data_IF_899880876389
#
_entry.id   IF_899880876389
#
_cell.length_a   1.000
_cell.length_b   1.000
_cell.length_c   1.000
_cell.angle_alpha   90.00
_cell.angle_beta   90.00
_cell.angle_gamma   90.00
#
_symmetry.space_group_name_H-M   'P 1'
#
loop_
_entity.id
_entity.type
_entity.pdbx_description
1 polymer ?
#
# COMPACT_ATOMS: atom_id res chain seq x y z
N UNK A 1 28.19 15.91 -23.21
CA UNK A 1 27.35 16.07 -22.75
C UNK A 1 26.87 16.72 -21.52
N UNK A 2 27.02 17.89 -21.37
CA UNK A 2 26.43 18.78 -19.96
C UNK A 2 25.50 17.96 -19.51
N UNK A 3 25.54 18.00 -17.83
CA UNK A 3 24.61 17.81 -16.77
C UNK A 3 23.91 18.83 -16.75
N UNK A 4 22.48 18.21 -17.00
CA UNK A 4 21.27 19.49 -16.81
C UNK A 4 20.68 18.81 -15.72
N UNK A 5 20.68 19.21 -14.54
CA UNK A 5 19.99 18.59 -13.66
C UNK A 5 18.41 18.65 -13.42
N UNK A 6 17.75 19.16 -13.79
CA UNK A 6 16.51 19.95 -13.86
C UNK A 6 15.58 18.24 -14.67
N UNK A 7 15.98 18.36 -15.91
CA UNK A 7 16.15 17.24 -16.46
C UNK A 7 16.21 16.24 -16.06
N UNK A 8 17.38 15.70 -15.60
CA UNK A 8 17.72 14.25 -14.72
C UNK A 8 16.60 13.89 -13.81
N UNK A 9 16.19 15.20 -12.67
CA UNK A 9 14.78 15.45 -11.94
C UNK A 9 13.42 14.64 -12.50
N UNK A 10 13.49 15.66 -14.26
CA UNK A 10 12.42 15.44 -14.91
C UNK A 10 11.82 13.80 -15.05
N UNK A 11 13.00 13.11 -15.38
CA UNK A 11 13.42 11.59 -16.18
C UNK A 11 13.49 11.26 -14.54
N UNK A 12 13.83 11.14 -13.68
CA UNK A 12 13.42 10.48 -12.26
C UNK A 12 12.12 10.52 -12.17
N UNK A 13 11.36 11.37 -12.08
CA UNK A 13 10.04 11.19 -11.67
C UNK A 13 9.51 10.23 -12.59
N UNK A 14 9.59 10.36 -13.89
CA UNK A 14 9.11 9.60 -15.11
C UNK A 14 9.27 8.46 -15.16
N UNK A 15 11.08 8.06 -14.44
CA UNK A 15 11.92 6.17 -14.73
C UNK A 15 10.83 5.58 -13.29
N UNK A 16 10.39 6.57 -12.38
CA UNK A 16 10.34 6.28 -10.44
C UNK A 16 8.82 5.37 -11.24
N UNK A 17 7.29 6.83 -11.65
CA UNK A 17 6.25 6.12 -12.05
C UNK A 17 6.14 5.34 -12.88
N UNK A 18 6.22 5.32 -14.28
CA UNK A 18 6.63 4.44 -15.29
C UNK A 18 7.05 2.82 -15.34
N UNK A 19 8.38 2.98 -14.43
CA UNK A 19 9.31 2.07 -15.17
C UNK A 19 9.94 0.88 -13.52
N UNK A 20 10.20 1.90 -12.82
CA UNK A 20 10.29 1.48 -10.93
C UNK A 20 9.36 0.59 -10.61
N UNK A 21 7.70 1.61 -9.96
CA UNK A 21 6.73 1.43 -9.30
C UNK A 21 6.50 0.30 -9.32
N UNK A 22 5.46 -0.16 -11.25
CA UNK A 22 4.69 -0.95 -11.52
C UNK A 22 5.74 -2.46 -11.47
N UNK A 23 6.53 -2.36 -11.12
CA UNK A 23 7.45 -3.61 -11.16
C UNK A 23 7.92 -4.03 -9.27
N UNK A 24 7.83 -3.10 -8.51
CA UNK A 24 7.79 -3.48 -6.77
C UNK A 24 6.58 -4.72 -6.70
N UNK A 25 5.46 -4.66 -7.14
CA UNK A 25 4.73 -5.43 -7.02
C UNK A 25 4.10 -6.54 -8.23
N UNK A 26 4.42 -7.51 -8.24
CA UNK A 26 4.64 -8.83 -9.37
C UNK A 26 3.28 -9.63 -8.87
N UNK A 27 1.71 -9.15 -9.75
CA UNK A 27 0.83 -10.01 -9.49
C UNK A 27 1.35 -11.45 -9.84
N UNK A 28 0.83 -12.55 -8.77
CA UNK A 28 0.78 -13.51 -9.08
C UNK A 28 -0.13 -14.23 -9.64
N UNK A 29 -1.88 -13.81 -9.05
CA UNK A 29 -2.75 -14.46 -8.99
C UNK A 29 -3.77 -13.25 -8.27
N UNK A 30 -4.99 -13.60 -9.02
CA UNK A 30 -6.16 -12.91 -8.07
C UNK A 30 -6.56 -13.83 -7.44
N UNK A 31 -7.39 -12.99 -5.56
CA UNK A 31 -8.15 -13.60 -5.47
C UNK A 31 -9.66 -14.06 -5.42
N UNK A 32 -10.55 -14.97 -4.98
CA UNK A 32 -11.84 -15.25 -4.82
C UNK A 32 -12.45 -14.73 -3.67
N UNK A 33 -13.47 -13.85 -4.00
CA UNK A 33 -14.24 -13.08 -2.82
C UNK A 33 -15.43 -13.40 -3.07
N UNK A 34 -16.12 -13.65 -1.60
CA UNK A 34 -17.65 -13.29 -1.41
C UNK A 34 -17.55 -12.55 -0.26
N UNK A 35 -18.79 -11.85 -0.09
CA UNK A 35 -19.27 -10.57 0.58
C UNK A 35 -20.19 -10.61 1.50
N UNK A 36 -20.24 -10.26 2.56
CA UNK A 36 -21.69 -10.00 3.63
C UNK A 36 -21.47 -8.60 3.73
N UNK A 37 -22.86 -7.99 3.35
CA UNK A 37 -22.95 -6.52 4.00
C UNK A 37 -23.76 -6.52 5.22
N UNK A 38 -22.80 -5.56 6.11
CA UNK A 38 -23.29 -5.72 7.33
C UNK A 38 -23.72 -3.94 7.22
N UNK A 39 -25.10 -3.76 6.73
CA UNK A 39 -25.73 -1.78 6.42
C UNK A 39 -26.06 -1.27 7.97
N UNK A 40 -26.50 -1.57 8.98
CA UNK A 40 -26.52 -1.30 10.06
C UNK A 40 -25.05 -1.15 11.22
N UNK A 41 -25.16 -0.90 12.49
CA UNK A 41 -24.30 -0.87 13.28
C UNK A 41 -23.26 -1.65 13.52
N UNK A 42 -22.29 -1.78 12.87
CA UNK A 42 -20.77 -2.27 13.54
C UNK A 42 -21.05 -3.52 14.30
N UNK A 43 -21.04 -4.67 13.88
CA UNK A 43 -20.60 -5.51 14.94
C UNK A 43 -19.16 -6.07 15.73
N UNK A 44 -18.87 -5.85 16.83
CA UNK A 44 -17.73 -6.55 17.47
C UNK A 44 -16.86 -7.86 16.53
N UNK A 45 -15.94 -7.35 16.01
CA UNK A 45 -15.16 -8.19 14.65
C UNK A 45 -15.28 -9.80 15.23
N UNK A 46 -14.62 -10.00 16.62
CA UNK A 46 -14.71 -11.48 17.33
C UNK A 46 -16.17 -12.04 17.32
N UNK A 47 -17.06 -11.16 17.36
CA UNK A 47 -18.59 -11.80 17.78
C UNK A 47 -18.88 -12.51 15.64
N UNK A 48 -18.57 -11.33 15.13
CA UNK A 48 -19.47 -11.78 13.74
C UNK A 48 -18.38 -13.15 13.26
N UNK A 49 -16.74 -13.14 13.50
CA UNK A 49 -16.26 -14.03 13.31
C UNK A 49 -16.31 -15.18 13.91
N UNK A 50 -16.68 -15.19 14.75
CA UNK A 50 -16.81 -16.52 15.15
C UNK A 50 -18.54 -17.01 14.95
N UNK A 51 -20.02 -16.49 14.73
CA UNK A 51 -20.35 -16.44 13.67
C UNK A 51 -20.34 -17.21 12.37
N UNK A 52 -18.94 -16.83 11.39
CA UNK A 52 -18.59 -17.11 10.15
C UNK A 52 -17.90 -18.68 10.25
N UNK A 53 -17.33 -18.87 11.77
CA UNK A 53 -16.67 -20.65 12.30
C UNK A 53 -17.80 -21.02 12.52
N UNK A 54 -18.81 -21.07 13.30
CA UNK A 54 -20.47 -21.21 13.19
C UNK A 54 -20.91 -22.05 12.15
N UNK A 55 -20.90 -21.34 10.92
CA UNK A 55 -21.60 -21.42 9.89
C UNK A 55 -22.88 -20.47 9.40
N UNK A 56 -22.85 -19.91 10.30
CA UNK A 56 -24.29 -19.24 10.72
C UNK A 56 -24.29 -17.89 9.52
N UNK A 57 -22.86 -17.30 8.65
CA UNK A 57 -23.12 -16.27 8.06
C UNK A 57 -23.23 -16.55 6.33
N UNK A 58 -23.79 -16.24 5.95
CA UNK A 58 -24.05 -16.68 4.00
C UNK A 58 -23.32 -15.23 3.26
N UNK A 59 -21.73 -15.91 2.99
CA UNK A 59 -21.23 -14.95 2.06
C UNK A 59 -21.88 -14.96 0.30
N UNK A 60 -22.18 -14.21 -0.32
CA UNK A 60 -22.42 -14.01 -1.76
C UNK A 60 -21.21 -13.75 -2.50
N UNK A 61 -21.01 -14.36 -3.58
CA UNK A 61 -20.08 -14.09 -4.31
C UNK A 61 -20.10 -13.23 -4.90
N UNK A 62 -19.05 -12.37 -4.87
CA UNK A 62 -18.43 -10.83 -5.31
C UNK A 62 -17.46 -10.87 -6.33
N UNK A 63 -17.78 -9.90 -7.13
CA UNK A 63 -16.94 -9.36 -8.56
C UNK A 63 -15.82 -9.11 -8.26
N UNK A 64 -14.30 -8.71 -8.71
CA UNK A 64 -13.51 -7.64 -8.70
C UNK A 64 -13.19 -7.48 -10.33
N UNK A 65 -13.00 -6.12 -10.72
CA UNK A 65 -13.88 -4.93 -9.63
C UNK A 65 -15.46 -5.66 -9.20
N UNK A 66 -15.97 -4.58 -8.20
CA UNK A 66 -17.28 -4.51 -7.85
C UNK A 66 -17.61 -3.58 -6.72
N UNK A 67 -18.81 -3.28 -6.78
CA UNK A 67 -19.01 -2.32 -5.81
C UNK A 67 -19.83 -2.54 -4.57
N UNK A 68 -18.99 -1.91 -3.43
CA UNK A 68 -19.52 -2.18 -2.44
C UNK A 68 -19.83 -1.14 -1.17
N UNK A 69 -20.62 -0.84 0.02
CA UNK A 69 -19.94 -0.78 0.82
C UNK A 69 -21.58 0.78 1.38
N UNK A 70 -22.09 0.65 2.09
CA UNK A 70 -23.14 1.78 2.59
C UNK A 70 -22.33 2.97 3.52
N UNK A 71 -22.72 3.96 3.27
CA UNK A 71 -22.97 4.96 3.93
C UNK A 71 -22.34 4.57 5.26
N UNK A 72 -21.52 4.88 5.88
CA UNK A 72 -21.18 4.37 7.64
C UNK A 72 -21.15 2.86 7.56
N UNK A 73 -21.81 2.09 6.69
CA UNK A 73 -21.77 0.25 6.98
C UNK A 73 -20.22 -0.25 6.72
N UNK A 74 -20.30 -1.82 6.78
CA UNK A 74 -19.57 -2.41 7.09
C UNK A 74 -19.85 -3.46 6.05
N UNK A 75 -18.93 -3.92 5.45
CA UNK A 75 -18.71 -5.13 4.20
C UNK A 75 -17.36 -5.91 5.22
N UNK A 76 -17.77 -7.43 4.84
CA UNK A 76 -17.16 -8.13 5.30
C UNK A 76 -16.59 -9.17 4.26
N UNK A 77 -15.60 -9.10 4.04
CA UNK A 77 -15.24 -10.25 2.85
C UNK A 77 -14.63 -11.17 3.26
N UNK A 78 -14.70 -12.24 2.47
CA UNK A 78 -14.35 -13.51 2.61
C UNK A 78 -13.09 -13.72 1.27
N UNK A 79 -11.60 -13.75 1.28
CA UNK A 79 -10.68 -13.36 0.55
C UNK A 79 -10.01 -15.19 0.56
N UNK A 80 -10.46 -15.46 0.08
CA UNK A 80 -9.64 -17.01 -0.94
C UNK A 80 -8.69 -16.91 -1.75
N UNK A 81 -7.61 -17.45 -1.54
CA UNK A 81 -6.28 -17.38 -2.60
C UNK A 81 -4.92 -18.49 -2.35
N UNK A 82 -4.12 -18.58 -3.38
CA UNK A 82 -3.38 -19.45 -3.36
C UNK A 82 -2.14 -18.97 -3.67
N UNK A 83 -0.81 -19.57 -2.55
CA UNK A 83 0.20 -18.85 -2.26
C UNK A 83 1.15 -19.92 -3.56
N UNK A 84 2.05 -19.72 -4.63
CA UNK A 84 2.70 -20.71 -5.11
C UNK A 84 3.70 -20.28 -4.28
N UNK A 85 3.99 -21.66 -3.41
CA UNK A 85 5.02 -22.17 -2.86
C UNK A 85 7.15 -22.05 -3.71
N UNK A 86 6.98 -22.75 -4.56
CA UNK A 86 8.35 -22.37 -5.66
C UNK A 86 8.47 -20.91 -5.72
N UNK A 87 7.33 -20.06 -6.54
CA UNK A 87 7.06 -19.15 -6.30
C UNK A 87 7.82 -17.89 -5.26
N UNK A 88 7.29 -18.75 -4.00
CA UNK A 88 7.31 -17.75 -2.88
C UNK A 88 8.91 -18.01 -2.37
N UNK A 89 9.74 -18.68 -2.56
CA UNK A 89 11.11 -19.37 -1.90
C UNK A 89 12.13 -18.20 -1.84
N UNK A 90 12.38 -17.78 -1.01
CA UNK A 90 13.19 -16.56 -0.54
C UNK A 90 12.77 -15.41 -0.91
N UNK A 91 11.22 -14.77 -1.06
CA UNK A 91 10.47 -13.64 -1.76
C UNK A 91 9.37 -13.69 -0.47
N UNK A 92 9.20 -12.09 -0.62
CA UNK A 92 8.25 -11.89 0.21
C UNK A 92 6.95 -11.81 -0.70
N UNK A 93 5.65 -12.06 -0.16
CA UNK A 93 4.52 -12.26 -0.92
C UNK A 93 3.61 -11.75 -0.14
N UNK A 94 3.03 -10.75 -0.80
CA UNK A 94 1.96 -9.93 -0.20
C UNK A 94 0.78 -9.84 -0.89
N UNK A 95 -0.45 -10.00 -0.06
CA UNK A 95 -2.15 -9.57 -0.99
C UNK A 95 -1.97 -7.77 -1.26
N UNK A 96 -2.23 -7.70 -2.39
CA UNK A 96 -2.10 -6.30 -3.35
C UNK A 96 -3.61 -6.09 -2.98
N UNK A 97 -4.17 -4.68 -2.19
CA UNK A 97 -5.50 -4.81 -1.78
C UNK A 97 -6.04 -3.06 -2.83
N UNK A 98 -6.67 -2.84 -3.36
CA UNK A 98 -7.33 -1.69 -4.12
C UNK A 98 -8.86 -1.60 -2.98
N UNK A 99 -9.56 -1.28 -2.23
CA UNK A 99 -10.89 -1.14 -2.01
C UNK A 99 -11.76 0.00 -2.37
N UNK A 100 -10.90 0.94 -3.17
CA UNK A 100 -11.96 1.70 -3.82
C UNK A 100 -11.43 3.21 -3.56
N UNK A 101 -10.03 3.33 -2.70
CA UNK A 101 -9.68 4.51 -2.53
C UNK A 101 -9.75 5.38 -3.63
N UNK A 102 -9.98 6.91 -2.65
CA UNK A 102 -10.13 8.44 -3.82
C UNK A 102 -8.50 8.68 -4.08
N UNK A 103 -8.01 9.11 -4.91
CA UNK A 103 -7.02 9.83 -4.93
C UNK A 103 -6.56 11.26 -5.06
N UNK A 104 -5.44 11.77 -4.03
CA UNK A 104 -5.46 13.08 -3.41
C UNK A 104 -5.58 13.47 -1.92
N UNK A 105 -7.30 12.68 -1.79
CA UNK A 105 -7.06 13.42 -0.25
C UNK A 105 -6.15 12.85 1.31
N UNK A 106 -5.25 11.93 0.63
CA UNK A 106 -4.48 11.51 1.51
C UNK A 106 -4.99 10.13 2.27
N UNK A 107 -4.15 9.78 3.56
CA UNK A 107 -4.44 8.40 3.63
C UNK A 107 -5.70 7.58 5.08
N UNK A 108 -6.11 9.07 5.12
CA UNK A 108 -7.65 8.76 6.00
C UNK A 108 -8.87 9.70 5.82
N UNK A 109 -9.71 9.59 6.22
CA UNK A 109 -11.20 9.37 6.31
C UNK A 109 -11.67 9.28 5.37
N UNK A 110 -11.75 7.67 4.55
CA UNK A 110 -12.25 7.29 3.58
C UNK A 110 -12.46 5.61 4.14
N UNK A 111 -12.87 4.89 3.04
CA UNK A 111 -12.84 3.43 3.48
C UNK A 111 -11.59 2.87 4.08
N UNK A 112 -11.90 1.52 4.71
CA UNK A 112 -10.65 1.24 5.36
C UNK A 112 -10.41 -0.33 5.93
N UNK A 113 -9.98 -0.79 5.73
CA UNK A 113 -10.10 -2.35 5.91
C UNK A 113 -9.24 -3.21 6.82
N UNK A 114 -9.81 -3.50 8.12
CA UNK A 114 -8.65 -4.78 8.90
C UNK A 114 -8.90 -5.98 8.43
N UNK A 115 -7.76 -6.65 8.43
CA UNK A 115 -7.44 -8.19 7.71
C UNK A 115 -7.40 -9.19 8.96
N UNK A 116 -8.15 -10.21 8.91
CA UNK A 116 -7.94 -11.00 9.96
C UNK A 116 -7.52 -12.36 9.30
N UNK A 117 -7.02 -13.53 10.18
CA UNK A 117 -6.79 -14.71 9.89
C UNK A 117 -7.87 -15.50 10.50
N UNK A 118 -8.37 -16.73 9.48
CA UNK A 118 -9.60 -17.71 9.57
C UNK A 118 -9.81 -18.11 11.35
N UNK A 119 -9.10 -18.03 12.35
CA UNK A 119 -8.91 -18.27 13.93
C UNK A 119 -9.10 -16.45 14.17
N UNK A 120 -9.18 -15.90 13.55
CA UNK A 120 -10.23 -14.00 13.87
C UNK A 120 -8.92 -13.15 14.59
N UNK A 121 -7.56 -14.05 14.21
CA UNK A 121 -6.52 -12.96 14.64
C UNK A 121 -6.02 -12.18 13.86
N UNK A 122 -6.17 -10.50 13.92
CA UNK A 122 -5.48 -9.14 13.33
C UNK A 122 -4.19 -9.28 12.69
N UNK A 123 -4.30 -9.05 11.56
CA UNK A 123 -3.28 -9.52 10.43
C UNK A 123 -2.80 -7.79 10.89
N UNK A 124 -3.61 -7.54 10.24
CA UNK A 124 -2.71 -5.44 9.78
C UNK A 124 -4.05 -4.92 9.11
N UNK A 125 -3.96 -3.54 9.06
CA UNK A 125 -4.86 -2.63 8.12
C UNK A 125 -4.09 -2.39 6.32
N UNK A 126 -5.17 -1.89 5.79
CA UNK A 126 -5.24 -1.81 4.56
C UNK A 126 -5.81 -0.32 4.66
N UNK A 127 -5.47 0.54 4.67
CA UNK A 127 -6.27 2.14 3.69
C UNK A 127 -4.70 2.76 2.70
N UNK A 128 -5.40 3.88 2.70
CA UNK A 128 -4.80 4.74 1.14
C UNK A 128 -3.76 4.98 1.52
N UNK A 129 -2.13 4.58 0.32
CA UNK A 129 -1.25 4.37 0.63
C UNK A 129 -0.29 3.36 2.15
N UNK A 130 -0.82 2.54 1.94
CA UNK A 130 -0.97 1.43 2.84
C UNK A 130 -1.66 0.39 2.73
N UNK A 131 -1.56 -0.05 1.58
CA UNK A 131 -2.20 -1.01 0.75
C UNK A 131 -1.93 -2.82 0.05
N UNK A 132 -1.04 -3.01 1.10
CA UNK A 132 -0.48 -4.44 0.70
C UNK A 132 -0.33 -5.04 2.38
N UNK A 133 -0.81 -6.56 2.62
CA UNK A 133 -1.15 -7.36 3.45
C UNK A 133 -0.19 -8.39 3.66
N UNK A 134 0.35 -8.41 4.80
CA UNK A 134 1.98 -9.86 4.30
C UNK A 134 0.84 -11.66 4.65
N UNK A 135 1.56 -12.22 3.38
CA UNK A 135 1.10 -13.39 3.54
C UNK A 135 2.19 -14.87 3.73
N UNK A 136 3.68 -14.35 3.55
CA UNK A 136 4.54 -14.59 3.60
C UNK A 136 5.75 -14.40 3.96
N UNK A 137 7.04 -14.63 4.49
CA UNK A 137 7.94 -13.44 4.92
C UNK A 137 8.85 -14.14 3.97
N UNK A 138 10.53 -13.67 3.57
CA UNK A 138 11.46 -13.83 2.98
C UNK A 138 12.51 -15.70 3.33
N UNK A 139 11.75 -15.30 5.28
CA UNK A 139 12.49 -16.54 5.28
C UNK A 139 11.40 -18.05 5.38
N UNK A 140 10.31 -17.61 4.51
CA UNK A 140 9.28 -18.59 4.25
C UNK A 140 8.29 -18.73 5.62
N UNK A 141 8.38 -18.22 6.89
CA UNK A 141 7.43 -18.06 7.62
C UNK A 141 5.98 -17.50 7.61
N UNK A 142 4.70 -17.96 7.46
CA UNK A 142 3.79 -17.35 6.82
C UNK A 142 3.00 -16.67 8.06
N UNK A 143 2.45 -15.31 7.30
CA UNK A 143 1.85 -14.66 8.15
C UNK A 143 0.16 -14.82 8.33
N UNK A 144 -0.26 -15.87 7.93
CA UNK A 144 -1.64 -16.47 7.27
C UNK A 144 -1.13 -18.20 7.79
N UNK A 145 -2.85 -19.06 7.72
CA UNK A 145 -2.42 -20.40 7.78
C UNK A 145 -2.60 -20.88 6.48
N UNK A 146 -1.60 -21.29 5.56
CA UNK A 146 -1.41 -22.00 4.59
C UNK A 146 -1.65 -23.46 4.69
N UNK A 147 -2.57 -24.01 3.70
CA UNK A 147 -3.05 -25.29 3.81
C UNK A 147 -1.56 -26.30 2.86
N UNK A 148 -1.19 -27.68 2.78
CA UNK A 148 -0.73 -28.06 1.83
C UNK A 148 -0.04 -27.42 0.60
N UNK A 149 -1.74 -27.38 -0.30
CA UNK A 149 -1.33 -26.72 -1.57
C UNK A 149 -0.89 -25.06 -1.14
N UNK A 150 -1.01 -24.51 -0.27
CA UNK A 150 -0.86 -23.23 -0.37
C UNK A 150 -2.24 -22.47 -0.42
N UNK A 151 -3.34 -22.94 -0.22
CA UNK A 151 -4.18 -22.12 -0.04
C UNK A 151 -4.70 -21.21 1.07
N UNK A 152 -5.11 -20.25 1.14
CA UNK A 152 -5.73 -19.65 2.59
C UNK A 152 -6.90 -19.22 2.27
N UNK A 153 -7.43 -18.59 3.70
CA UNK A 153 -8.50 -17.82 3.51
C UNK A 153 -8.08 -16.60 5.21
N UNK A 154 -8.48 -15.20 4.41
CA UNK A 154 -8.30 -14.36 5.46
C UNK A 154 -9.72 -13.44 5.13
N UNK A 155 -9.91 -12.83 6.41
CA UNK A 155 -11.52 -11.78 6.46
C UNK A 155 -11.24 -10.60 6.54
N UNK A 156 -11.82 -9.87 5.59
CA UNK A 156 -11.43 -8.02 5.70
C UNK A 156 -12.80 -7.61 6.32
N UNK A 157 -12.82 -6.69 7.59
CA UNK A 157 -13.48 -6.11 7.71
C UNK A 157 -13.82 -4.34 7.06
N UNK A 158 -14.62 -4.35 6.24
CA UNK A 158 -14.00 -3.20 5.56
C UNK A 158 -15.32 -2.28 5.73
N UNK A 159 -14.56 -1.20 5.99
CA UNK A 159 -15.63 0.35 6.84
C UNK A 159 -15.45 1.12 5.75
N UNK A 160 -17.24 1.28 5.31
CA UNK A 160 -17.14 2.54 4.25
C UNK A 160 -17.49 3.80 4.41
N UNK A 161 -16.58 4.41 5.17
CA UNK A 161 -16.41 5.72 5.39
C UNK A 161 -16.58 6.88 4.16
N UNK A 162 -17.50 7.62 4.46
CA UNK A 162 -17.36 8.58 3.20
C UNK A 162 -16.64 9.46 3.39
N UNK A 163 -15.47 10.23 2.59
CA UNK A 163 -14.67 11.32 2.52
C UNK A 163 -15.50 12.67 2.77
N UNK A 164 -15.66 13.08 3.87
CA UNK A 164 -16.62 14.03 4.20
C UNK A 164 -15.76 15.57 4.47
N UNK A 165 -14.55 15.61 4.00
CA UNK A 165 -13.70 17.07 4.37
C UNK A 165 -14.37 17.82 3.02
N UNK A 166 -14.57 17.44 2.30
CA UNK A 166 -14.95 17.99 0.85
C UNK A 166 -14.13 19.12 0.25
N UNK A 167 -14.46 20.05 -0.33
CA UNK A 167 -13.96 21.31 -0.74
C UNK A 167 -13.74 22.26 0.53
N UNK A 168 -14.91 22.39 1.57
CA UNK A 168 -15.06 23.25 2.69
C UNK A 168 -14.81 22.22 3.58
N UNK A 169 -13.70 22.45 4.43
CA UNK A 169 -13.18 21.68 5.82
C UNK A 169 -14.57 21.90 6.66
N UNK A 170 -15.08 21.02 7.41
CA UNK A 170 -15.82 21.17 8.75
C UNK A 170 -17.16 21.42 8.43
N UNK A 171 -17.76 21.42 7.51
CA UNK A 171 -19.12 21.99 6.87
C UNK A 171 -19.70 20.74 7.06
N UNK A 172 -20.97 20.41 7.67
CA UNK A 172 -22.25 19.66 8.06
C UNK A 172 -22.38 18.83 6.72
N UNK A 173 -22.31 17.51 7.24
CA UNK A 173 -22.36 16.52 6.04
C UNK A 173 -24.54 15.82 5.81
N UNK A 174 -24.45 15.79 4.82
CA UNK A 174 -25.93 15.90 4.68
C UNK A 174 -26.24 14.10 4.68
N UNK A 175 -25.27 13.35 4.90
CA UNK A 175 -24.64 11.63 4.92
C UNK A 175 -25.32 11.14 6.26
N UNK A 176 -25.73 11.93 7.57
CA UNK A 176 -26.12 11.70 8.49
C UNK A 176 -25.28 11.24 9.29
N UNK A 177 -25.41 10.71 10.91
CA UNK A 177 -24.35 10.27 11.98
C UNK A 177 -24.32 9.10 12.46
N UNK A 178 -25.43 8.03 11.31
CA UNK A 178 -25.06 6.49 11.52
C UNK A 178 -25.32 5.55 9.90
N UNK A 179 -25.07 4.42 10.50
CA UNK A 179 -25.36 3.93 9.07
C UNK A 179 -26.42 3.14 9.02
N UNK A 180 -26.87 3.50 7.97
CA UNK A 180 -28.17 3.80 7.92
C UNK A 180 -28.91 2.28 6.26
N UNK A 181 -27.69 1.73 5.67
CA UNK A 181 -28.04 1.13 4.84
C UNK A 181 -28.07 1.66 3.31
N UNK A 182 -28.04 2.73 3.37
CA UNK A 182 -27.76 3.40 2.14
C UNK A 182 -26.64 3.60 1.20
N UNK A 183 -26.51 3.30 0.10
CA UNK A 183 -25.64 3.37 -1.20
C UNK A 183 -25.26 4.81 -1.59
N UNK A 184 -25.14 5.73 -0.48
CA UNK A 184 -24.78 6.99 -1.11
C UNK A 184 -23.87 7.87 -1.82
N UNK A 185 -22.19 6.83 -1.17
CA UNK A 185 -21.49 7.45 -1.25
C UNK A 185 -20.16 5.61 -1.79
N UNK A 186 -21.02 5.38 -2.54
CA UNK A 186 -20.31 3.56 -2.85
C UNK A 186 -19.06 3.34 -3.06
N UNK A 187 -17.64 2.74 -2.31
CA UNK A 187 -16.70 2.36 -3.22
C UNK A 187 -16.83 1.11 -4.25
N UNK A 188 -15.71 0.72 -5.27
CA UNK A 188 -15.54 -0.03 -5.83
C UNK A 188 -14.47 -0.60 -5.86
N UNK A 189 -13.98 -1.61 -5.27
CA UNK A 189 -13.15 -2.48 -4.65
C UNK A 189 -12.38 -2.96 -6.32
N UNK A 190 -11.44 -2.61 -6.56
CA UNK A 190 -10.59 -2.71 -7.88
C UNK A 190 -9.66 -3.95 -7.83
N UNK A 191 -9.03 -4.42 -6.85
CA UNK A 191 -7.80 -5.25 -6.76
C UNK A 191 -7.60 -6.47 -5.17
N UNK A 192 -7.39 -7.21 -5.49
CA UNK A 192 -7.28 -8.36 -4.45
C UNK A 192 -6.63 -9.35 -4.63
N UNK A 193 -4.97 -9.33 -4.97
CA UNK A 193 -4.21 -10.07 -5.69
C UNK A 193 -2.63 -10.66 -5.10
N UNK A 194 -2.48 -11.99 -5.12
CA UNK A 194 -1.53 -12.56 -4.20
C UNK A 194 -0.05 -11.99 -5.25
N UNK A 195 0.73 -11.01 -4.69
CA UNK A 195 1.93 -10.73 -5.56
C UNK A 195 3.10 -11.12 -4.84
N UNK A 196 4.45 -10.83 -5.48
CA UNK A 196 5.67 -10.77 -4.91
C UNK A 196 6.10 -9.39 -4.74
N UNK A 197 6.44 -8.82 -3.97
CA UNK A 197 7.14 -8.08 -3.33
C UNK A 197 8.71 -8.00 -3.81
N UNK A 198 8.98 -7.43 -4.82
CA UNK A 198 10.38 -7.00 -4.97
C UNK A 198 11.30 -6.43 -4.57
N UNK A 199 11.74 -6.63 -3.29
CA UNK A 199 12.51 -5.12 -2.21
C UNK A 199 13.71 -4.76 -2.87
N UNK A 200 14.32 -5.53 -3.69
CA UNK A 200 15.53 -4.48 -4.33
C UNK A 200 14.79 -3.55 -5.39
N UNK A 201 14.11 -3.68 -6.29
CA UNK A 201 13.04 -2.62 -7.09
C UNK A 201 12.74 -1.31 -6.16
N UNK A 202 11.97 -2.13 -4.86
CA UNK A 202 11.42 -1.07 -3.94
C UNK A 202 12.52 0.16 -2.98
N UNK A 203 13.77 -0.78 -3.25
CA UNK A 203 14.76 -0.15 -2.68
C UNK A 203 15.51 1.09 -3.16
N UNK A 204 15.26 1.09 -4.20
CA UNK A 204 16.05 1.89 -5.57
C UNK A 204 14.99 2.61 -5.97
N UNK A 205 13.55 2.00 -5.93
CA UNK A 205 12.88 3.36 -5.57
C UNK A 205 13.04 4.34 -4.59
N UNK A 206 13.21 4.13 -3.37
CA UNK A 206 13.53 4.75 -2.34
C UNK A 206 14.78 5.56 -2.70
N UNK A 207 15.92 4.81 -3.08
CA UNK A 207 16.51 5.48 -3.38
C UNK A 207 16.84 6.97 -4.42
N UNK A 208 16.37 6.64 -5.07
CA UNK A 208 15.68 7.37 -6.38
C UNK A 208 15.03 9.21 -5.93
N UNK A 209 13.86 8.37 -4.92
CA UNK A 209 13.30 9.37 -3.79
C UNK A 209 13.76 10.02 -3.10
N UNK A 210 14.63 9.81 -2.47
CA UNK A 210 15.54 10.44 -1.40
C UNK A 210 16.59 11.10 -2.25
N UNK A 211 17.44 10.86 -3.61
CA UNK A 211 17.71 11.70 -4.14
C UNK A 211 17.66 12.63 -4.88
N UNK A 212 16.28 12.41 -5.55
CA UNK A 212 15.95 13.45 -6.23
C UNK A 212 14.50 14.69 -4.96
N UNK A 213 14.30 14.50 -4.11
CA UNK A 213 13.96 15.23 -2.77
C UNK A 213 15.28 15.78 -2.25
N UNK A 214 16.03 15.53 -2.15
CA UNK A 214 17.80 16.45 -1.71
C UNK A 214 17.88 17.29 -2.77
N UNK A 215 17.68 17.15 -3.62
CA UNK A 215 18.26 17.56 -4.74
C UNK A 215 17.17 19.06 -4.55
N UNK A 216 16.07 18.73 -4.74
CA UNK A 216 15.32 20.08 -5.04
C UNK A 216 15.06 20.95 -3.46
N UNK A 217 15.34 20.49 -2.82
CA UNK A 217 15.67 20.92 -1.11
C UNK A 217 17.07 21.76 -1.62
N UNK A 218 18.25 21.55 -2.36
CA UNK A 218 19.61 21.85 -2.21
C UNK A 218 19.28 23.09 -3.07
N UNK A 219 20.22 24.41 -2.92
CA UNK A 219 20.41 25.45 -3.89
C UNK A 219 21.37 24.99 -4.47
N UNK A 220 21.92 25.35 -6.34
CA UNK A 220 22.67 25.03 -7.01
C UNK A 220 24.33 25.73 -6.62
N UNK A 221 24.23 26.14 -6.20
CA UNK A 221 26.09 26.78 -5.13
C UNK A 221 26.29 25.67 -4.66
N UNK A 222 25.71 24.35 -3.80
CA UNK A 222 25.98 23.83 -3.25
C UNK A 222 27.06 22.74 -3.96
N UNK A 223 28.07 22.35 -3.58
CA UNK A 223 28.70 21.36 -4.52
C UNK A 223 28.12 19.73 -3.70
N UNK A 224 27.33 19.37 -3.22
CA UNK A 224 26.36 18.41 -3.05
C UNK A 224 25.15 18.33 -4.10
N UNK A 225 24.44 19.25 -4.46
CA UNK A 225 23.61 19.18 -5.36
C UNK A 225 24.57 18.96 -6.93
N UNK A 226 25.39 18.95 -6.92
CA UNK A 226 25.93 18.74 -8.42
C UNK A 226 26.30 17.47 -8.30
N UNK A 227 27.08 16.81 -7.56
CA UNK A 227 26.90 15.11 -7.15
C UNK A 227 26.25 14.72 -7.26
N UNK A 228 25.28 15.04 -5.95
CA UNK A 228 23.81 14.34 -6.33
C UNK A 228 23.02 14.06 -7.64
N UNK A 229 23.21 14.83 -8.54
CA UNK A 229 22.62 15.29 -9.88
C UNK A 229 23.41 14.33 -10.93
N UNK A 230 24.85 14.20 -10.63
CA UNK A 230 25.61 13.47 -11.49
C UNK A 230 25.53 11.73 -10.73
N UNK A 231 25.21 11.83 -9.67
CA UNK A 231 25.05 10.41 -9.29
C UNK A 231 23.53 9.78 -9.80
N UNK A 232 22.77 10.71 -9.90
CA UNK A 232 20.90 10.62 -10.62
C UNK A 232 21.23 10.09 -11.76
N UNK A 233 22.18 10.62 -12.60
CA UNK A 233 22.37 10.49 -14.25
C UNK A 233 23.30 9.15 -14.46
N UNK A 234 24.11 8.59 -13.54
CA UNK A 234 24.59 7.76 -13.99
C UNK A 234 23.80 6.30 -13.24
N UNK A 235 22.87 6.43 -12.74
CA UNK A 235 22.17 5.51 -11.65
C UNK A 235 20.91 5.49 -13.05
N UNK A 236 20.14 6.37 -13.45
CA UNK A 236 19.19 6.14 -14.64
C UNK A 236 19.67 5.53 -16.32
N UNK A 237 21.14 5.96 -15.88
CA UNK A 237 21.78 5.10 -17.08
C UNK A 237 21.95 3.37 -17.47
N UNK A 238 22.29 3.57 -16.30
CA UNK A 238 22.64 1.97 -15.97
C UNK A 238 21.20 1.31 -15.76
N UNK A 239 20.17 1.68 -14.88
CA UNK A 239 18.54 0.70 -15.08
C UNK A 239 17.79 0.94 -16.61
N UNK A 240 17.79 -0.38 -16.90
CA UNK A 240 17.03 -0.97 -17.68
C UNK A 240 15.84 -1.86 -17.03
N UNK A 241 14.21 -1.03 -17.36
CA UNK A 241 13.21 -1.57 -17.03
C UNK A 241 13.00 -2.92 -17.63
N UNK A 242 13.79 -3.23 -18.50
CA UNK A 242 13.35 -4.77 -19.48
C UNK A 242 14.42 -6.24 -18.67
N UNK A 243 15.88 -5.14 -17.65
CA UNK A 243 16.21 -6.40 -17.11
C UNK A 243 16.42 -5.91 -15.78
N UNK A 244 15.35 -6.54 -15.18
CA UNK A 244 15.54 -6.34 -13.41
C UNK A 244 16.84 -6.66 -12.42
N UNK A 245 17.85 -7.38 -13.23
CA UNK A 245 19.60 -7.78 -12.77
C UNK A 245 19.90 -5.93 -12.44
N UNK A 246 19.76 -5.31 -13.50
CA UNK A 246 20.16 -4.22 -13.85
C UNK A 246 19.62 -2.83 -12.38
N UNK A 247 19.31 -3.37 -11.67
CA UNK A 247 18.62 -2.82 -10.45
C UNK A 247 19.77 -2.06 -9.43
N UNK A 248 20.63 -3.38 -9.13
CA UNK A 248 21.93 -3.24 -8.25
C UNK A 248 22.74 -2.49 -8.65
N UNK A 249 23.13 -2.59 -10.39
CA UNK A 249 24.32 -1.81 -10.82
C UNK A 249 23.90 -0.45 -10.59
N UNK A 250 22.28 0.08 -10.71
CA UNK A 250 21.85 1.35 -11.09
C UNK A 250 21.54 2.11 -9.34
N UNK A 251 21.18 1.02 -8.24
CA UNK A 251 21.36 1.42 -6.90
C UNK A 251 23.24 1.84 -6.78
N UNK A 252 24.00 1.06 -7.19
CA UNK A 252 25.63 0.95 -6.53
C UNK A 252 26.00 2.36 -7.15
N UNK A 253 25.35 2.90 -8.13
CA UNK A 253 25.94 4.55 -8.61
C UNK A 253 25.07 5.58 -7.51
N UNK A 254 23.97 5.43 -6.58
CA UNK A 254 23.68 6.23 -5.98
C UNK A 254 24.40 6.16 -4.68
N UNK A 255 24.83 4.85 -4.10
CA UNK A 255 25.49 4.39 -3.02
C UNK A 255 26.33 5.25 -1.84
N UNK A 256 27.31 5.89 -3.30
CA UNK A 256 28.46 6.90 -2.46
C UNK A 256 27.72 8.20 -2.52
N UNK A 257 27.21 8.74 -3.02
CA UNK A 257 26.03 9.99 -2.71
C UNK A 257 25.18 9.69 -1.51
N UNK A 258 24.93 8.50 -1.03
CA UNK A 258 23.56 8.53 0.06
C UNK A 258 24.43 7.99 1.56
N UNK A 259 25.40 7.46 1.42
CA UNK A 259 26.28 7.44 2.19
C UNK A 259 27.32 8.45 3.12
N UNK A 260 27.21 9.66 2.38
CA UNK A 260 27.56 11.12 2.72
C UNK A 260 26.76 11.53 4.01
N UNK A 261 27.60 11.46 5.38
CA UNK A 261 26.55 12.45 6.10
C UNK A 261 26.66 13.90 5.91
N UNK A 262 25.34 14.59 6.68
CA UNK A 262 25.24 16.27 7.01
C UNK A 262 26.48 16.41 7.33
N UNK A 263 26.99 17.55 7.23
CA UNK A 263 28.17 18.41 7.70
C UNK A 263 28.10 18.92 9.17
N UNK A 264 29.34 18.53 9.39
CA UNK A 264 29.78 18.49 10.75
C UNK A 264 28.75 19.26 12.02
N UNK A 265 28.85 20.67 11.26
CA UNK A 265 28.14 21.82 11.82
C UNK A 265 26.60 21.90 12.04
N UNK A 266 25.89 20.61 10.89
CA UNK A 266 24.17 20.37 10.54
C UNK A 266 23.74 19.89 12.29
N UNK A 267 22.45 20.25 12.81
CA UNK A 267 21.74 20.41 14.04
C UNK A 267 21.50 18.47 13.59
N UNK A 268 21.47 18.34 14.60
CA UNK A 268 21.27 16.61 15.09
C UNK A 268 19.39 16.41 14.99
N UNK A 269 18.56 16.02 14.17
CA UNK A 269 17.57 16.03 14.44
C UNK A 269 16.87 14.29 14.61
N UNK A 270 15.69 14.57 15.48
CA UNK A 270 15.28 13.31 16.43
C UNK A 270 13.65 12.91 15.93
N UNK A 271 13.47 11.82 14.42
CA UNK A 271 12.08 11.80 14.03
C UNK A 271 11.79 10.37 14.95
N UNK A 272 10.43 10.70 15.20
CA UNK A 272 9.37 9.51 16.14
C UNK A 272 8.05 9.24 15.29
N UNK A 273 7.94 7.87 15.12
CA UNK A 273 6.71 7.75 14.42
C UNK A 273 5.15 7.64 15.39
N UNK A 274 4.10 8.27 15.22
CA UNK A 274 3.39 9.16 16.09
C UNK A 274 2.00 8.28 15.39
N UNK A 275 1.10 7.80 16.31
CA UNK A 275 -0.34 7.64 15.56
C UNK A 275 -1.16 8.14 16.27
N UNK A 276 -1.74 9.22 15.31
CA UNK A 276 -2.57 9.97 16.67
C UNK A 276 -4.06 9.92 15.70
N UNK A 277 -4.84 9.49 16.93
CA UNK A 277 -6.48 9.05 16.88
C UNK A 277 -7.39 9.54 17.93
N UNK A 278 -7.88 10.75 16.95
CA UNK A 278 -9.20 11.61 17.57
C UNK A 278 -10.45 10.78 17.90
N UNK A 279 -10.42 10.58 19.61
CA UNK A 279 -11.50 9.91 19.51
C UNK A 279 -12.87 9.81 18.85
N UNK A 280 -13.19 10.93 18.19
CA UNK A 280 -14.26 11.19 17.89
C UNK A 280 -13.81 13.17 17.49
N UNK A 281 -13.97 13.14 15.98
CA UNK A 281 -13.70 14.02 15.12
C UNK A 281 -14.90 14.48 13.89
N UNK A 282 -15.27 13.96 13.09
CA UNK A 282 -15.64 13.86 12.08
C UNK A 282 -17.42 13.05 12.06
#
# INVERSE_FOLDING_TARGET
MFLLPEQQLSRCDRVMRQRVEPHIHTTLAACELRAFANPGEPVPSGEFLAKVRAGEVEFEPFAVPGVWGTTWGTTWFEVKGRVDREAAKGRKIELEVDLGWLTGPGPGFQAEGLFYRADGTAIKTANPLNHWIPLVYADGTSAVDLDGDGNFTVYVEAAANPYVEGPTPFAPTDLGECANGRPDVPYTLRRMDVAVFNEDVFAYYIDLETVSSLMRELSDDDPRYWQLAKALQRSLNRYDERDLATVAAAREALAGVLAEPAASSAINHIAVGHAHIDSAWL
#
